data_IF_817407301219
#
_entry.id   IF_817407301219
#
_cell.length_a   1.000
_cell.length_b   1.000
_cell.length_c   1.000
_cell.angle_alpha   90.00
_cell.angle_beta   90.00
_cell.angle_gamma   90.00
#
_symmetry.space_group_name_H-M   'P 1'
#
loop_
_entity.id
_entity.type
_entity.pdbx_description
1 polymer ?
#
# COMPACT_ATOMS: atom_id res chain seq x y z
N UNK A 1 3.11 12.92 -14.05
CA UNK A 1 3.64 12.32 -12.72
C UNK A 1 2.36 12.14 -11.56
N UNK A 2 1.30 13.86 -11.33
CA UNK A 2 0.46 14.01 -10.31
C UNK A 2 -0.58 12.67 -10.68
N UNK A 3 -0.45 12.69 -11.87
CA UNK A 3 -2.00 11.68 -12.18
C UNK A 3 -1.83 10.27 -12.07
N UNK A 4 -0.41 9.82 -11.68
CA UNK A 4 -0.20 8.65 -11.47
C UNK A 4 0.23 8.30 -9.74
N UNK A 5 0.61 9.42 -9.07
CA UNK A 5 0.43 9.26 -7.65
C UNK A 5 -1.03 9.53 -7.17
N UNK A 6 -1.77 10.14 -8.13
CA UNK A 6 -3.10 10.28 -7.41
C UNK A 6 -4.20 8.89 -7.78
N UNK A 7 -3.77 8.01 -8.80
CA UNK A 7 -4.21 6.71 -8.94
C UNK A 7 -3.33 5.65 -7.83
N UNK A 8 -2.56 5.78 -7.36
CA UNK A 8 -1.85 5.41 -6.24
C UNK A 8 -2.58 5.56 -5.02
N UNK A 9 -2.38 6.73 -5.10
CA UNK A 9 -3.41 7.16 -3.58
C UNK A 9 -5.20 6.31 -3.86
N UNK A 10 -5.96 6.98 -4.67
CA UNK A 10 -7.29 6.91 -4.34
C UNK A 10 -7.91 5.15 -4.89
N UNK A 11 -6.72 4.40 -6.11
CA UNK A 11 -7.62 3.36 -6.15
C UNK A 11 -7.47 2.27 -4.71
N UNK A 12 -6.52 2.31 -3.87
CA UNK A 12 -5.96 1.67 -2.70
C UNK A 12 -7.25 1.84 -1.49
N UNK A 13 -7.22 3.35 -1.24
CA UNK A 13 -8.04 3.94 -0.74
C UNK A 13 -9.83 3.46 -0.93
N UNK A 14 -9.78 3.64 -2.34
CA UNK A 14 -11.36 3.40 -2.65
C UNK A 14 -11.81 1.84 -2.58
N UNK A 15 -11.23 1.14 -2.75
CA UNK A 15 -11.25 -0.14 -2.60
C UNK A 15 -10.83 -0.73 -1.40
N UNK A 16 -10.27 -0.16 -0.21
CA UNK A 16 -10.31 -0.29 1.20
C UNK A 16 -11.70 0.17 1.73
N UNK A 17 -12.05 1.12 1.50
CA UNK A 17 -13.43 1.90 1.86
C UNK A 17 -14.25 0.76 1.25
N UNK A 18 -14.26 0.42 -0.31
CA UNK A 18 -15.94 -0.52 -0.66
C UNK A 18 -15.84 -1.94 0.15
N UNK A 19 -14.83 -2.29 0.37
CA UNK A 19 -14.56 -3.28 1.14
C UNK A 19 -15.05 -3.27 2.71
N UNK A 20 -14.64 -1.99 3.68
CA UNK A 20 -14.94 -1.91 4.88
C UNK A 20 -16.38 -1.75 4.71
N UNK A 21 -16.97 -1.14 4.16
CA UNK A 21 -18.20 -0.89 4.34
C UNK A 21 -19.28 -1.85 4.44
N UNK A 22 -18.93 -2.82 3.56
CA UNK A 22 -19.95 -4.31 3.59
C UNK A 22 -19.69 -5.05 4.95
N UNK A 23 -18.45 -5.32 5.20
CA UNK A 23 -17.45 -5.59 6.28
C UNK A 23 -17.87 -5.30 7.82
N UNK A 24 -18.22 -4.04 7.61
CA UNK A 24 -18.05 -3.26 8.71
C UNK A 24 -19.94 -3.48 9.02
N UNK A 25 -21.09 -3.56 8.12
CA UNK A 25 -21.96 -3.45 8.12
C UNK A 25 -22.31 -5.47 9.20
N UNK A 26 -21.64 -5.98 8.71
CA UNK A 26 -21.69 -7.37 8.75
C UNK A 26 -21.36 -8.15 10.00
N UNK A 27 -19.92 -7.30 9.92
CA UNK A 27 -18.62 -8.27 10.99
C UNK A 27 -18.39 -7.04 12.08
N UNK A 28 -19.25 -6.12 12.12
CA UNK A 28 -18.90 -4.74 13.13
C UNK A 28 -17.97 -3.27 12.95
N UNK A 29 -18.08 -2.83 13.16
CA UNK A 29 -17.46 -1.39 13.06
C UNK A 29 -15.85 -1.23 13.25
N UNK A 30 -15.54 -1.78 13.80
CA UNK A 30 -13.80 -2.23 13.91
C UNK A 30 -13.12 -2.08 12.37
N UNK A 31 -13.85 -2.63 11.38
CA UNK A 31 -13.24 -3.26 10.05
C UNK A 31 -13.40 -1.90 9.80
N UNK A 32 -13.95 -0.55 9.92
CA UNK A 32 -13.18 0.97 9.34
C UNK A 32 -12.34 1.36 9.76
N UNK A 33 -12.13 0.88 11.10
CA UNK A 33 -10.38 1.32 11.59
C UNK A 33 -9.51 0.64 11.15
N UNK A 34 -9.75 -0.63 10.81
CA UNK A 34 -8.44 -1.76 10.29
C UNK A 34 -8.26 -1.16 9.31
N UNK A 35 -9.21 -0.80 8.35
CA UNK A 35 -8.96 0.03 7.15
C UNK A 35 -8.50 1.10 7.42
N UNK A 36 -8.54 1.98 7.82
CA UNK A 36 -7.98 3.55 8.30
C UNK A 36 -6.47 3.06 8.76
N UNK A 37 -6.19 2.74 9.42
CA UNK A 37 -4.91 2.07 9.88
C UNK A 37 -4.34 1.55 9.27
N UNK A 38 -4.55 0.30 8.34
CA UNK A 38 -4.16 -0.10 7.23
C UNK A 38 -3.70 0.84 5.98
N UNK A 39 -4.82 1.49 5.74
CA UNK A 39 -4.49 2.92 4.44
C UNK A 39 -3.46 3.36 4.94
N UNK A 40 -3.54 3.89 6.25
CA UNK A 40 -2.23 5.28 6.55
C UNK A 40 -0.80 4.25 6.26
N UNK A 41 -0.38 3.22 7.00
CA UNK A 41 1.06 2.63 7.02
C UNK A 41 1.49 1.86 5.65
N UNK A 42 0.19 1.66 4.74
CA UNK A 42 0.66 1.45 3.41
C UNK A 42 0.97 1.80 3.17
N UNK A 43 -0.37 2.98 2.32
CA UNK A 43 -0.34 4.12 0.86
C UNK A 43 0.19 4.88 0.98
N UNK A 44 1.14 5.82 2.01
CA UNK A 44 2.18 7.05 2.22
C UNK A 44 3.16 6.19 1.78
N UNK A 45 3.87 4.75 2.02
CA UNK A 45 4.84 4.18 1.66
C UNK A 45 5.12 3.84 0.22
N UNK A 46 3.33 3.66 -0.21
CA UNK A 46 3.42 3.25 -1.59
C UNK A 46 3.80 4.62 -2.32
N UNK A 47 3.27 5.81 -2.48
CA UNK A 47 3.53 6.99 -2.85
C UNK A 47 4.84 7.25 -2.48
N UNK A 48 6.28 7.33 -1.30
CA UNK A 48 7.25 7.57 -1.56
C UNK A 48 7.83 6.50 -2.58
N UNK A 49 7.97 5.50 -2.30
CA UNK A 49 8.07 4.23 -3.14
C UNK A 49 8.20 4.65 -4.58
N UNK A 50 6.90 5.06 -5.15
CA UNK A 50 6.63 5.39 -6.76
C UNK A 50 7.67 6.70 -7.08
N UNK A 51 7.70 7.71 -5.86
CA UNK A 51 8.67 8.92 -6.38
C UNK A 51 10.10 8.45 -6.36
N UNK A 52 10.42 7.46 -5.16
CA UNK A 52 12.00 7.28 -5.37
C UNK A 52 12.43 6.10 -7.01
N UNK A 53 10.91 5.55 -7.64
CA UNK A 53 11.41 4.45 -8.98
C UNK A 53 11.81 5.49 -9.80
N UNK A 54 10.43 6.73 -9.95
CA UNK A 54 10.14 7.84 -11.27
C UNK A 54 11.85 8.46 -10.87
N UNK A 55 12.39 8.64 -9.85
CA UNK A 55 13.69 9.46 -9.62
C UNK A 55 14.88 8.86 -9.98
N UNK A 56 15.11 7.62 -9.22
CA UNK A 56 15.70 6.40 -10.28
C UNK A 56 15.65 5.89 -11.62
N UNK A 57 14.45 6.26 -12.01
CA UNK A 57 14.71 6.00 -13.60
C UNK A 57 15.45 6.98 -14.41
N UNK A 58 16.43 7.81 -13.75
CA UNK A 58 17.76 8.79 -13.97
C UNK A 58 19.11 7.86 -14.28
N UNK A 59 19.02 6.83 -13.64
CA UNK A 59 20.20 6.17 -13.92
C UNK A 59 20.24 4.52 -14.51
N UNK A 60 20.94 4.30 -14.85
CA UNK A 60 20.68 3.87 -16.50
C UNK A 60 20.30 2.51 -16.50
N UNK A 61 20.93 1.63 -15.07
CA UNK A 61 20.69 0.53 -15.38
C UNK A 61 20.04 -0.78 -14.24
N UNK A 62 20.22 -0.04 -12.78
CA UNK A 62 19.91 -0.65 -11.80
C UNK A 62 18.85 0.60 -11.01
N UNK A 63 18.55 1.47 -10.83
CA UNK A 63 17.74 2.86 -10.86
C UNK A 63 15.98 2.15 -10.22
N UNK A 64 15.34 1.32 -11.24
CA UNK A 64 14.40 0.95 -10.81
C UNK A 64 14.40 -0.35 -10.46
N UNK A 65 15.08 -1.13 -10.54
CA UNK A 65 14.72 -2.34 -9.89
C UNK A 65 15.41 -2.11 -8.43
N UNK A 66 16.16 -1.39 -7.93
CA UNK A 66 16.95 -0.79 -6.67
C UNK A 66 15.87 -0.12 -6.02
N UNK A 67 15.05 0.40 -6.68
CA UNK A 67 13.98 1.51 -6.12
C UNK A 67 12.71 0.34 -5.76
N UNK A 68 12.27 -0.42 -6.73
CA UNK A 68 11.27 -1.38 -5.91
C UNK A 68 11.45 -2.22 -4.89
N UNK A 69 12.74 -2.77 -5.07
CA UNK A 69 13.15 -3.30 -3.68
C UNK A 69 12.96 -3.12 -2.45
N UNK A 70 13.61 -1.40 -2.32
CA UNK A 70 14.03 -0.46 -1.28
C UNK A 70 12.60 -0.60 -1.28
N UNK A 71 11.72 -0.40 -1.66
CA UNK A 71 10.12 0.38 -1.46
C UNK A 71 9.47 -0.83 -1.26
N UNK A 72 9.87 -2.02 -1.43
CA UNK A 72 9.23 -3.39 -0.68
C UNK A 72 9.59 -3.48 0.27
N UNK A 73 11.01 -3.20 0.61
CA UNK A 73 11.19 -3.42 2.39
C UNK A 73 11.06 -2.70 2.98
N UNK A 74 10.78 -0.95 2.31
CA UNK A 74 10.04 0.00 3.10
C UNK A 74 8.37 -0.15 3.12
N UNK A 75 7.82 -0.91 2.45
CA UNK A 75 6.52 -1.03 2.92
C UNK A 75 6.26 -2.27 4.17
N UNK A 76 7.26 -3.44 3.88
CA UNK A 76 7.25 -4.37 4.88
C UNK A 76 7.40 -3.47 6.36
N UNK A 77 8.49 -3.03 6.60
CA UNK A 77 9.26 -2.40 7.38
C UNK A 77 7.95 -1.01 8.58
N UNK A 78 7.44 -0.70 7.64
CA UNK A 78 6.83 0.59 8.04
C UNK A 78 5.12 -0.21 7.89
N UNK A 79 4.50 -1.17 6.83
CA UNK A 79 3.32 -1.87 6.90
C UNK A 79 3.55 -2.68 7.99
N UNK A 80 3.83 -3.42 7.88
CA UNK A 80 3.74 -4.87 8.65
C UNK A 80 4.40 -4.39 10.21
N UNK A 81 6.05 -3.85 10.46
CA UNK A 81 6.06 -3.40 11.54
C UNK A 81 5.12 -2.05 12.34
N UNK A 82 5.09 -1.09 11.91
CA UNK A 82 3.62 -0.40 12.39
C UNK A 82 2.32 -1.33 12.35
N UNK A 83 1.95 -2.25 12.07
CA UNK A 83 0.67 -2.96 12.33
C UNK A 83 1.42 -3.71 13.35
N UNK A 84 2.33 -4.82 13.49
CA UNK A 84 2.69 -4.60 14.94
C UNK A 84 3.22 -3.95 16.27
N UNK A 85 3.61 -3.06 15.97
CA UNK A 85 3.51 -1.70 16.55
C UNK A 85 2.32 -1.09 17.33
N UNK A 86 1.14 -1.32 16.38
CA UNK A 86 -0.43 -1.48 16.88
C UNK A 86 -1.21 -2.10 17.38
N UNK A 87 -0.49 -3.23 17.01
CA UNK A 87 -1.03 -4.42 17.79
C UNK A 87 -0.76 -4.59 19.43
N UNK A 88 0.52 -4.32 19.59
CA UNK A 88 1.32 -3.97 20.74
C UNK A 88 0.58 -3.12 21.41
N UNK A 89 0.43 -1.67 20.87
CA UNK A 89 0.57 -0.38 21.65
C UNK A 89 -0.85 0.00 21.57
N UNK A 90 -1.98 0.07 20.49
CA UNK A 90 -2.84 0.28 20.43
C UNK A 90 -4.16 -0.06 21.06
N UNK A 91 -3.75 -1.10 22.13
CA UNK A 91 -5.31 -1.27 23.00
C UNK A 91 -5.53 -2.61 22.42
N UNK A 92 -7.25 -2.90 22.98
CA UNK A 92 -8.10 -3.56 23.15
C UNK A 92 -8.36 -3.59 21.46
N UNK A 93 -8.33 -2.53 20.96
CA UNK A 93 -9.17 -2.23 19.37
C UNK A 93 -8.73 -3.52 18.56
N UNK A 94 -7.28 -3.62 18.40
CA UNK A 94 -6.55 -4.47 17.06
C UNK A 94 -5.95 -5.55 17.77
N UNK A 95 -5.95 -6.11 19.15
CA UNK A 95 -5.31 -6.88 19.77
C UNK A 95 -6.86 -8.24 20.23
N UNK A 96 -8.06 -7.62 19.57
CA UNK A 96 -9.39 -8.86 19.63
C UNK A 96 -9.71 -9.20 18.26
N UNK A 97 -8.79 -8.92 17.02
CA UNK A 97 -8.57 -9.59 16.13
C UNK A 97 -7.65 -9.37 15.26
N UNK A 98 -6.66 -9.82 15.84
CA UNK A 98 -5.15 -9.76 14.67
C UNK A 98 -5.21 -10.12 13.80
N UNK A 99 -5.43 -11.24 13.27
CA UNK A 99 -5.56 -12.16 12.40
C UNK A 99 -6.28 -11.22 10.95
N UNK A 100 -7.48 -10.90 11.57
CA UNK A 100 -7.94 -9.73 10.25
C UNK A 100 -7.49 -8.31 10.44
N UNK A 101 -7.04 -7.91 11.28
CA UNK A 101 -5.88 -6.48 10.84
C UNK A 101 -5.18 -6.97 10.18
N UNK A 102 -3.92 -8.07 10.39
CA UNK A 102 -3.26 -8.28 9.76
C UNK A 102 -3.41 -8.37 8.11
N UNK A 103 -4.87 -9.15 8.33
CA UNK A 103 -5.43 -9.55 6.82
C UNK A 103 -5.40 -8.19 6.03
N UNK A 104 -6.23 -7.01 6.83
CA UNK A 104 -6.07 -5.73 5.89
C UNK A 104 -4.96 -5.34 5.47
N UNK A 105 -4.03 -4.86 6.51
CA UNK A 105 -2.76 -4.53 6.07
C UNK A 105 -2.24 -5.44 4.52
N UNK A 106 -2.22 -6.73 4.97
CA UNK A 106 -1.94 -7.37 4.07
C UNK A 106 -3.20 -7.10 2.59
N UNK A 107 -3.85 -6.86 2.56
CA UNK A 107 -4.81 -6.94 1.26
C UNK A 107 -4.52 -5.45 0.82
N UNK A 108 -3.98 -4.46 1.45
CA UNK A 108 -3.83 -2.91 1.36
C UNK A 108 -2.29 -2.82 0.71
N UNK A 109 -1.75 -3.78 0.71
CA UNK A 109 -0.20 -3.79 0.76
C UNK A 109 -0.39 -4.60 -0.81
N UNK A 110 -0.91 -5.05 -1.09
CA UNK A 110 -1.17 -6.24 -1.96
C UNK A 110 -1.53 -5.28 -3.24
N UNK A 111 -2.66 -4.78 -2.78
CA UNK A 111 -3.43 -3.95 -4.09
C UNK A 111 -2.73 -2.86 -4.19
N UNK A 112 -1.69 -2.24 -3.31
CA UNK A 112 -1.13 -1.15 -3.42
C UNK A 112 0.60 -1.02 -4.77
N UNK A 113 0.52 -2.71 -4.18
CA UNK A 113 1.75 -2.92 -5.05
C UNK A 113 1.54 -3.44 -6.61
N UNK A 114 -0.11 -4.22 -6.79
CA UNK A 114 -0.34 -4.49 -8.09
C UNK A 114 -0.60 -3.67 -8.86
N UNK A 115 -1.41 -1.83 -7.81
CA UNK A 115 -1.13 -0.78 -8.86
C UNK A 115 0.23 -0.11 -9.21
N UNK A 116 0.80 0.03 -8.45
CA UNK A 116 2.40 0.10 -8.63
C UNK A 116 2.72 -0.15 -10.05
N UNK A 117 2.80 -1.88 -9.90
CA UNK A 117 3.51 -2.78 -10.71
C UNK A 117 2.73 -2.49 -12.44
N UNK A 118 1.54 -2.37 -12.31
CA UNK A 118 0.53 -1.94 -13.81
C UNK A 118 1.28 -0.74 -14.16
N UNK A 119 1.22 0.26 -13.47
CA UNK A 119 1.70 1.78 -13.62
C UNK A 119 3.21 1.78 -14.50
N UNK A 120 3.97 1.27 -13.74
CA UNK A 120 5.69 0.83 -14.38
C UNK A 120 5.54 0.13 -15.71
N UNK A 121 4.97 -1.14 -15.86
CA UNK A 121 4.80 -1.57 -16.58
C UNK A 121 4.37 -1.30 -17.81
N UNK A 122 3.31 -0.59 -17.70
CA UNK A 122 2.53 0.45 -18.81
C UNK A 122 3.29 1.37 -19.26
N UNK A 123 4.27 2.32 -19.02
CA UNK A 123 5.35 3.19 -19.11
C UNK A 123 6.51 2.17 -19.75
N UNK A 124 7.09 1.08 -19.10
CA UNK A 124 7.92 0.23 -20.44
C UNK A 124 7.50 -0.54 -21.38
N UNK A 125 6.52 -0.59 -21.71
CA UNK A 125 5.94 -1.11 -23.11
C UNK A 125 5.57 0.48 -23.68
N UNK A 126 5.35 1.36 -22.80
CA UNK A 126 5.08 2.80 -23.84
C UNK A 126 6.12 3.14 -24.68
N UNK A 127 7.20 3.21 -23.39
CA UNK A 127 8.73 3.09 -23.98
C UNK A 127 9.20 2.43 -24.98
N UNK A 128 9.12 1.23 -25.12
CA UNK A 128 9.37 0.01 -26.26
C UNK A 128 9.17 0.07 -27.35
N UNK A 129 7.85 0.62 -27.53
CA UNK A 129 6.94 1.12 -28.91
C UNK A 129 7.46 2.13 -29.71
N UNK A 130 8.73 3.60 -28.81
CA UNK A 130 9.21 4.56 -29.70
C UNK A 130 10.17 3.89 -30.15
#
# INVERSE_FOLDING_TARGET
>A
MTRRVAIVLCVPVLLAGAVAAPLAHWFGPQHWKFAAAAVALTVPVGVVTLRLAFRAQRVPVYGPVLAMAAGMFLRIAVGFGGAVLLLVAGGGVFRGEPLVFMGWVLGLYLTTLTVELALIGTEMMAKARR
#
